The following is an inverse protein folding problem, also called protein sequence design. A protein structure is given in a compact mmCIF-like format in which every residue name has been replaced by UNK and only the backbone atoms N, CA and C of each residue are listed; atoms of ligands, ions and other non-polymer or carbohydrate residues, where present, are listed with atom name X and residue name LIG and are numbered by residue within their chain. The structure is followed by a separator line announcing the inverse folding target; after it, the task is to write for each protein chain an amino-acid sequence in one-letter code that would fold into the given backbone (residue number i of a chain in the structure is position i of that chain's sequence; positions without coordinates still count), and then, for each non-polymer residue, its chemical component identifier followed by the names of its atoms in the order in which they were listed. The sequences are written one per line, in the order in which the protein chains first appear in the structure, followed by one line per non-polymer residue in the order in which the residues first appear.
data_IF_279524504123
#
_entry.id   IF_279524504123
#
_cell.length_a   1.000
_cell.length_b   1.000
_cell.length_c   1.000
_cell.angle_alpha   90.00
_cell.angle_beta   90.00
_cell.angle_gamma   90.00
#
_symmetry.space_group_name_H-M   'P 1'
#
loop_
_entity.id
_entity.type
_entity.pdbx_description
1 polymer ?
#
# COMPACT_ATOMS: atom_id res chain seq x y z
N UNK A 1 14.47 26.24 17.55
CA UNK A 1 12.97 25.78 17.81
C UNK A 1 12.51 24.57 16.12
N UNK A 2 13.03 23.54 16.65
CA UNK A 2 12.87 22.61 15.36
C UNK A 2 11.39 22.00 15.58
N UNK A 3 10.20 21.93 14.69
CA UNK A 3 9.35 21.32 14.63
C UNK A 3 10.13 19.81 13.82
N UNK A 4 10.02 19.10 14.22
CA UNK A 4 9.88 18.06 13.44
C UNK A 4 8.96 17.45 13.18
N UNK A 5 8.44 18.11 11.84
CA UNK A 5 7.78 16.64 11.17
C UNK A 5 8.19 15.59 11.08
N UNK A 6 7.61 14.48 12.01
CA UNK A 6 7.80 13.00 12.15
C UNK A 6 6.66 12.87 11.14
N UNK A 7 6.69 12.46 9.61
CA UNK A 7 5.62 11.80 9.06
C UNK A 7 5.50 10.32 8.84
N UNK A 8 5.21 9.77 10.98
CA UNK A 8 5.52 7.82 10.77
C UNK A 8 4.32 7.58 10.14
N UNK A 9 4.48 7.28 8.85
CA UNK A 9 3.54 6.01 8.77
C UNK A 9 4.29 4.69 8.90
N UNK A 10 4.40 4.33 10.23
CA UNK A 10 4.08 3.18 10.94
C UNK A 10 3.04 1.72 10.51
N UNK A 11 3.23 1.30 9.51
CA UNK A 11 2.99 -0.24 9.35
C UNK A 11 2.77 -0.83 7.78
N UNK A 12 4.33 -1.67 7.59
CA UNK A 12 4.79 -2.46 6.48
C UNK A 12 3.35 -3.38 6.07
N UNK A 13 3.33 -3.92 4.91
CA UNK A 13 3.60 -3.92 3.33
C UNK A 13 2.61 -5.43 2.95
N UNK A 14 2.26 -5.55 1.78
CA UNK A 14 2.97 -5.33 0.74
C UNK A 14 2.39 -4.67 -1.05
N UNK A 15 3.62 -3.71 -1.33
CA UNK A 15 3.18 -3.38 -2.16
C UNK A 15 3.86 -3.84 -3.05
N UNK A 16 2.99 -4.78 -4.23
CA UNK A 16 3.22 -4.93 -5.71
C UNK A 16 2.08 -4.60 -6.29
N UNK A 17 2.35 -4.50 -7.79
CA UNK A 17 1.54 -3.97 -8.90
C UNK A 17 0.37 -4.43 -9.31
N UNK A 18 -0.79 -3.21 -8.67
CA UNK A 18 -1.86 -3.39 -9.37
C UNK A 18 -3.14 -2.01 -9.03
N UNK A 19 -3.17 -1.92 -7.67
CA UNK A 19 -4.72 -1.26 -7.21
C UNK A 19 -4.00 -0.34 -6.18
N UNK A 20 -4.23 0.67 -6.18
CA UNK A 20 -4.08 1.73 -5.19
C UNK A 20 -6.20 1.63 -4.72
N UNK A 21 -6.53 1.38 -3.27
CA UNK A 21 -7.93 1.62 -2.60
C UNK A 21 -7.82 3.14 -2.57
N UNK A 22 -8.43 4.03 -2.60
CA UNK A 22 -8.63 5.50 -2.68
C UNK A 22 -9.94 5.47 -1.49
N UNK A 23 -10.31 6.13 0.06
CA UNK A 23 -11.35 6.06 0.44
C UNK A 23 -11.05 7.56 0.63
N UNK A 24 -12.52 8.24 0.23
CA UNK A 24 -12.31 9.50 0.36
C UNK A 24 -13.54 9.51 1.64
N UNK A 25 -13.25 10.43 2.66
CA UNK A 25 -13.83 10.83 3.62
C UNK A 25 -14.75 12.14 3.86
N UNK A 26 -16.14 12.26 3.56
CA UNK A 26 -16.76 13.73 3.29
C UNK A 26 -16.62 14.77 4.26
N UNK A 27 -15.30 14.45 5.12
CA UNK A 27 -14.70 15.61 5.67
C UNK A 27 -13.48 16.08 5.34
N UNK A 28 -13.15 17.33 4.89
CA UNK A 28 -11.60 17.81 4.44
C UNK A 28 -10.46 17.28 4.56
N UNK A 29 -10.08 15.86 5.20
CA UNK A 29 -9.43 15.30 5.45
C UNK A 29 -8.90 13.87 4.71
N UNK A 30 -8.10 13.63 3.81
CA UNK A 30 -8.03 12.36 3.41
C UNK A 30 -7.01 11.57 4.02
N UNK A 31 -8.00 10.56 4.84
CA UNK A 31 -7.42 9.83 6.02
C UNK A 31 -7.18 8.02 5.15
N UNK A 32 -5.98 7.53 5.08
CA UNK A 32 -5.69 6.17 4.80
C UNK A 32 -5.95 5.47 5.92
N UNK A 33 -7.26 4.97 5.79
CA UNK A 33 -7.84 4.00 7.14
C UNK A 33 -7.03 2.31 7.14
N UNK A 34 -6.54 1.92 7.83
CA UNK A 34 -6.22 0.42 7.38
C UNK A 34 -7.42 -0.28 9.02
N UNK A 35 -8.20 -1.17 8.30
CA UNK A 35 -8.95 -1.76 9.28
C UNK A 35 -8.62 -2.98 9.87
N UNK A 36 -8.10 -2.66 11.02
CA UNK A 36 -7.44 -3.90 12.20
C UNK A 36 -8.54 -4.50 12.25
N UNK A 37 -8.69 -5.78 12.47
CA UNK A 37 -8.95 -6.95 13.67
C UNK A 37 -8.39 -7.83 14.34
N UNK A 38 -8.31 -7.61 15.43
CA UNK A 38 -7.66 -8.06 16.25
C UNK A 38 -8.24 -10.14 16.45
N UNK A 39 -7.45 -10.89 16.62
CA UNK A 39 -7.90 -12.14 16.73
C UNK A 39 -8.14 -12.45 18.16
N UNK A 40 -9.80 -13.27 18.45
CA UNK A 40 -9.58 -13.82 19.94
C UNK A 40 -9.87 -15.27 19.80
N UNK A 41 -9.28 -16.08 20.08
CA UNK A 41 -9.60 -18.01 19.93
C UNK A 41 -10.31 -18.26 21.01
N UNK A 42 -11.49 -19.11 20.11
CA UNK A 42 -11.75 -19.82 21.39
C UNK A 42 -12.27 -21.26 19.76
N UNK A 43 -11.97 -22.33 20.38
CA UNK A 43 -12.12 -23.65 20.24
C UNK A 43 -13.40 -24.26 19.98
N UNK A 44 -13.64 -24.74 18.84
CA UNK A 44 -14.40 -25.90 18.44
C UNK A 44 -14.57 -26.37 16.98
N UNK A 45 -13.99 -27.33 16.36
CA UNK A 45 -14.04 -27.85 15.12
C UNK A 45 -15.62 -27.76 14.76
N UNK A 46 -16.50 -26.94 14.41
CA UNK A 46 -17.55 -26.86 13.12
C UNK A 46 -17.62 -25.93 11.92
N UNK A 47 -16.47 -26.40 10.72
CA UNK A 47 -15.88 -25.29 9.92
C UNK A 47 -17.30 -25.10 8.97
N UNK A 48 -18.48 -24.48 9.61
CA UNK A 48 -19.50 -23.73 9.11
C UNK A 48 -18.25 -22.46 7.87
N UNK A 49 -17.91 -22.31 7.32
CA UNK A 49 -17.16 -21.16 6.22
C UNK A 49 -19.28 -19.64 6.91
N UNK A 50 -18.32 -19.59 7.24
CA UNK A 50 -19.22 -18.32 8.03
C UNK A 50 -18.97 -16.74 6.96
N UNK A 51 -19.50 -17.06 5.82
CA UNK A 51 -19.01 -16.12 5.07
C UNK A 51 -19.54 -14.64 5.59
N UNK A 52 -19.31 -13.62 6.11
CA UNK A 52 -19.65 -12.87 6.97
C UNK A 52 -19.26 -11.41 5.15
N UNK A 53 -20.80 -11.45 5.19
CA UNK A 53 -20.47 -10.12 4.19
C UNK A 53 -20.58 -8.88 5.30
N UNK A 54 -19.64 -8.12 5.19
CA UNK A 54 -19.71 -6.89 5.99
C UNK A 54 -19.67 -5.53 4.31
N UNK A 55 -20.95 -4.98 4.53
CA UNK A 55 -21.34 -4.10 3.79
C UNK A 55 -19.89 -3.10 4.31
N UNK A 56 -19.06 -2.41 2.91
CA UNK A 56 -18.37 -1.19 3.70
C UNK A 56 -19.42 -0.20 3.93
N UNK A 57 -19.18 0.70 5.14
CA UNK A 57 -20.22 1.85 5.86
C UNK A 57 -20.70 3.09 4.71
N UNK A 58 -21.16 3.58 5.10
CA UNK A 58 -21.66 5.08 4.33
C UNK A 58 -20.42 5.58 3.53
N UNK A 59 -19.26 4.88 3.05
CA UNK A 59 -18.00 5.71 2.89
C UNK A 59 -17.52 5.19 1.12
N UNK A 60 -18.09 6.24 0.35
CA UNK A 60 -17.40 5.78 -1.19
C UNK A 60 -15.74 4.96 -1.17
N UNK A 61 -15.76 3.83 -1.60
CA UNK A 61 -14.54 3.03 -1.79
C UNK A 61 -14.18 3.18 -3.72
N UNK A 62 -13.38 3.42 -4.30
CA UNK A 62 -13.21 3.48 -5.43
C UNK A 62 -11.71 2.59 -6.21
N UNK A 63 -11.66 1.58 -6.91
CA UNK A 63 -10.57 1.35 -7.34
C UNK A 63 -10.25 1.91 -8.22
N UNK A 64 -8.78 2.24 -8.49
CA UNK A 64 -7.98 2.94 -9.71
C UNK A 64 -6.74 1.74 -10.04
N UNK A 65 -6.54 1.16 -11.12
CA UNK A 65 -5.78 1.01 -11.56
C UNK A 65 -4.26 1.82 -11.30
N UNK A 66 -2.98 1.14 -10.92
CA UNK A 66 -2.21 2.00 -10.65
C UNK A 66 -1.43 2.75 -11.30
N UNK A 67 -1.07 2.34 -12.68
CA UNK A 67 -0.60 3.24 -14.17
C UNK A 67 -1.40 4.48 -14.37
N UNK A 68 -2.97 4.04 -14.15
CA UNK A 68 -3.52 5.36 -14.33
C UNK A 68 -3.04 6.41 -13.53
N UNK A 69 -3.30 5.76 -11.89
CA UNK A 69 -2.90 6.85 -10.64
C UNK A 69 -1.92 7.54 -10.94
N UNK A 70 -1.03 6.81 -11.17
CA UNK A 70 0.85 6.95 -11.20
C UNK A 70 1.01 8.31 -12.41
N UNK A 71 0.53 7.85 -13.27
CA UNK A 71 0.65 8.44 -14.70
C UNK A 71 0.21 10.24 -14.68
N UNK A 72 -1.01 10.11 -13.75
CA UNK A 72 -2.40 10.82 -13.89
C UNK A 72 -1.33 11.81 -12.85
N UNK A 73 -0.56 11.32 -11.70
CA UNK A 73 -0.10 12.38 -10.49
C UNK A 73 0.86 12.53 -10.85
N UNK A 74 1.64 12.38 -12.05
CA UNK A 74 3.22 12.36 -12.69
C UNK A 74 2.61 13.57 -14.18
N UNK A 75 1.73 13.71 -14.50
CA UNK A 75 1.63 15.07 -15.12
C UNK A 75 0.94 16.17 -14.36
N UNK A 76 0.23 16.33 -13.49
CA UNK A 76 0.24 17.13 -12.69
C UNK A 76 1.20 18.00 -12.19
N UNK A 77 2.67 17.26 -12.34
CA UNK A 77 3.51 17.77 -12.09
C UNK A 77 4.53 18.80 -13.21
N UNK A 78 4.91 19.76 -12.76
CA UNK A 78 5.89 21.13 -13.57
C UNK A 78 6.78 19.64 -14.00
N UNK A 79 7.18 20.08 -15.60
CA UNK A 79 8.11 19.02 -16.47
C UNK A 79 9.79 19.53 -15.44
N UNK A 80 10.45 18.45 -15.72
CA UNK A 80 11.69 18.47 -14.94
C UNK A 80 11.67 17.98 -13.53
N UNK A 81 10.39 18.49 -12.95
CA UNK A 81 10.11 17.43 -11.23
C UNK A 81 10.41 16.22 -11.14
N UNK A 82 10.25 15.19 -11.92
CA UNK A 82 10.95 13.76 -11.94
C UNK A 82 11.97 13.38 -12.59
N UNK A 83 13.03 12.82 -11.98
CA UNK A 83 14.18 12.02 -12.23
C UNK A 83 14.24 10.53 -12.41
N UNK A 84 13.99 10.15 -13.56
CA UNK A 84 14.41 8.39 -13.78
C UNK A 84 14.96 7.89 -12.95
N UNK A 85 15.62 7.01 -12.91
CA UNK A 85 16.90 6.01 -13.16
C UNK A 85 18.04 6.91 -11.85
N UNK A 86 17.56 7.42 -11.07
CA UNK A 86 18.27 7.94 -9.89
C UNK A 86 18.28 7.46 -8.14
N UNK A 87 18.34 6.24 -8.82
CA UNK A 87 18.59 5.30 -7.10
C UNK A 87 19.40 5.80 -6.29
N UNK A 88 19.23 6.20 -5.21
CA UNK A 88 19.32 6.21 -3.88
C UNK A 88 20.46 5.17 -3.75
N UNK A 89 21.33 5.31 -3.01
CA UNK A 89 22.28 4.31 -2.61
C UNK A 89 22.86 4.46 -1.22
N UNK A 90 23.27 5.93 -0.90
CA UNK A 90 23.54 6.51 0.20
C UNK A 90 23.52 8.10 0.71
N UNK A 91 23.09 8.39 1.69
CA UNK A 91 22.95 9.50 2.07
C UNK A 91 24.13 9.67 3.44
N UNK A 92 24.63 10.96 3.34
CA UNK A 92 25.28 11.58 4.03
C UNK A 92 24.91 13.20 4.45
N UNK A 93 25.60 13.92 5.61
CA UNK A 93 25.43 14.99 6.12
C UNK A 93 26.36 16.20 5.95
N UNK A 94 25.96 17.28 5.61
CA UNK A 94 27.22 18.36 5.24
C UNK A 94 26.83 19.80 5.86
N UNK A 95 27.16 20.03 7.50
CA UNK A 95 26.41 20.99 8.08
C UNK A 95 24.57 20.62 8.11
N UNK A 96 23.65 21.62 7.59
CA UNK A 96 22.37 21.81 7.70
C UNK A 96 21.78 21.20 6.26
N UNK A 97 22.72 20.38 5.62
CA UNK A 97 22.61 19.79 4.12
C UNK A 97 22.43 18.51 4.38
N UNK A 98 22.13 17.89 3.29
CA UNK A 98 21.55 16.58 2.96
C UNK A 98 22.71 16.21 1.45
N UNK A 99 23.30 15.25 1.78
CA UNK A 99 24.29 14.70 0.40
C UNK A 99 23.91 13.59 0.11
N UNK A 100 23.05 13.29 -1.11
CA UNK A 100 22.48 12.39 -1.85
C UNK A 100 23.18 11.76 -2.89
N UNK A 101 24.00 10.14 -2.26
CA UNK A 101 24.58 9.90 -3.15
C UNK A 101 23.58 8.59 -3.97
N UNK A 102 24.09 8.94 -5.36
CA UNK A 102 22.92 7.84 -6.88
C UNK A 102 23.45 7.09 -6.69
N UNK A 103 23.66 6.12 -7.49
CA UNK A 103 24.12 4.81 -7.97
C UNK A 103 24.68 4.82 -8.98
N UNK A 104 24.47 5.94 -9.62
CA UNK A 104 25.63 6.32 -11.22
C UNK A 104 26.93 7.67 -10.51
N UNK A 105 26.83 7.91 -9.11
CA UNK A 105 28.13 8.22 -8.48
C UNK A 105 27.48 9.59 -8.54
N UNK A 106 26.63 9.96 -8.99
CA UNK A 106 26.49 11.59 -8.84
C UNK A 106 25.65 12.03 -7.64
N UNK A 107 25.83 13.31 -6.83
CA UNK A 107 25.40 13.64 -5.93
C UNK A 107 24.37 14.98 -5.60
N UNK A 108 23.03 14.24 -5.48
CA UNK A 108 22.36 15.55 -4.82
C UNK A 108 22.13 16.66 -3.53
N UNK A 109 22.14 17.69 -3.49
CA UNK A 109 22.60 18.38 -2.28
C UNK A 109 20.79 19.10 -1.93
N UNK A 110 20.37 18.61 -0.95
CA UNK A 110 19.28 19.51 -0.20
C UNK A 110 19.28 20.07 1.53
N UNK A 111 18.22 20.58 1.09
CA UNK A 111 18.25 21.13 2.82
C UNK A 111 17.45 19.71 3.23
N UNK A 112 16.09 19.87 2.34
CA UNK A 112 15.71 18.83 2.94
C UNK A 112 14.84 17.33 2.11
N UNK A 113 14.99 16.29 3.01
CA UNK A 113 14.61 15.01 2.30
C UNK A 113 13.84 13.80 2.51
N UNK A 114 13.06 13.77 2.00
CA UNK A 114 11.51 13.10 1.79
C UNK A 114 11.82 11.41 1.37
N UNK A 115 11.85 10.46 2.79
CA UNK A 115 11.81 8.86 2.06
C UNK A 115 10.54 8.23 1.92
N UNK A 116 10.31 8.37 0.64
CA UNK A 116 9.37 8.30 -0.64
C UNK A 116 9.41 6.40 -0.94
N UNK A 117 10.56 5.94 -0.43
CA UNK A 117 11.25 5.22 -1.30
C UNK A 117 11.21 3.48 -1.05
N UNK A 118 9.74 3.20 -0.29
CA UNK A 118 9.03 2.09 -0.44
C UNK A 118 9.98 0.84 0.81
N UNK A 119 9.76 -0.33 1.01
CA UNK A 119 9.89 -1.18 2.05
C UNK A 119 11.22 -0.85 2.35
N UNK A 120 12.16 -1.23 1.23
CA UNK A 120 13.97 -1.43 1.26
C UNK A 120 14.10 -0.12 1.05
N UNK A 121 13.89 0.78 2.15
CA UNK A 121 13.80 2.03 1.84
C UNK A 121 15.64 2.52 2.50
N UNK A 122 16.29 2.99 1.50
CA UNK A 122 17.64 3.69 2.21
C UNK A 122 17.34 4.47 3.24
N UNK A 123 16.47 5.71 3.28
CA UNK A 123 16.35 6.69 3.86
C UNK A 123 15.68 6.14 5.54
N UNK A 124 15.16 5.35 5.24
CA UNK A 124 14.38 5.00 6.69
C UNK A 124 15.68 3.47 7.69
N UNK A 125 16.44 3.38 6.57
CA UNK A 125 17.89 2.95 7.21
C UNK A 125 18.68 3.95 7.82
N UNK A 126 18.84 4.87 6.88
CA UNK A 126 19.91 5.83 7.50
C UNK A 126 18.77 6.43 8.66
N UNK A 127 17.70 6.92 8.93
CA UNK A 127 17.07 7.32 9.96
C UNK A 127 17.11 6.37 11.29
N UNK A 128 18.24 4.92 11.47
CA UNK A 128 17.95 4.08 12.70
C UNK A 128 16.68 3.27 12.35
N UNK A 129 15.09 3.60 11.32
CA UNK A 129 14.41 2.81 11.40
C UNK A 129 14.54 1.41 11.34
N UNK A 130 13.84 0.82 12.11
CA UNK A 130 13.35 -0.99 12.49
C UNK A 130 13.29 -1.35 11.18
N UNK A 131 13.88 -2.23 10.39
CA UNK A 131 13.85 -3.30 9.78
C UNK A 131 12.42 -3.58 9.63
N UNK A 132 11.81 -4.02 8.27
CA UNK A 132 10.72 -4.35 8.07
C UNK A 132 10.27 -5.53 8.24
N UNK A 133 9.02 -6.20 9.04
CA UNK A 133 8.98 -7.16 9.91
C UNK A 133 8.01 -8.22 8.86
N UNK A 134 8.56 -9.25 8.75
CA UNK A 134 7.00 -10.58 8.06
C UNK A 134 5.71 -10.45 8.68
N UNK A 135 5.01 -10.31 7.91
CA UNK A 135 3.50 -9.88 9.16
C UNK A 135 2.89 -11.59 9.14
N UNK A 136 3.45 -12.31 8.47
CA UNK A 136 2.75 -13.86 8.37
C UNK A 136 1.33 -14.32 7.59
N UNK A 137 1.49 -13.18 6.57
CA UNK A 137 0.16 -12.60 5.56
C UNK A 137 1.00 -13.12 4.23
N UNK A 138 0.32 -14.08 3.42
CA UNK A 138 0.51 -13.93 2.11
C UNK A 138 -0.78 -13.65 1.30
N UNK A 139 -0.10 -12.87 0.01
CA UNK A 139 -1.74 -12.47 -0.54
C UNK A 139 -1.45 -12.86 -2.17
N UNK A 140 -2.71 -13.44 -2.99
CA UNK A 140 -2.66 -12.88 -4.28
C UNK A 140 -3.55 -12.71 -4.99
N UNK A 141 -3.45 -11.73 -5.93
CA UNK A 141 -4.20 -10.32 -6.35
C UNK A 141 -4.33 -10.57 -7.76
N UNK A 142 -5.02 -9.72 -8.64
CA UNK A 142 -5.20 -9.74 -10.29
C UNK A 142 -6.77 -8.96 -10.19
N UNK A 143 -6.58 -8.69 -11.75
CA UNK A 143 -7.79 -8.31 -12.59
C UNK A 143 -7.84 -9.06 -13.63
N UNK A 144 -9.41 -9.15 -12.99
CA UNK A 144 -10.17 -10.21 -14.57
C UNK A 144 -10.31 -8.97 -15.13
N UNK A 145 -10.73 -9.10 -16.62
CA UNK A 145 -11.18 -8.44 -17.84
C UNK A 145 -12.50 -9.05 -18.61
N UNK A 146 -13.29 -8.41 -18.86
CA UNK A 146 -14.28 -9.09 -19.50
C UNK A 146 -14.58 -7.80 -20.63
N UNK A 147 -14.78 -8.52 -21.47
CA UNK A 147 -15.11 -7.96 -23.01
C UNK A 147 -16.43 -7.17 -22.91
N UNK A 148 -17.12 -7.31 -22.43
CA UNK A 148 -18.54 -6.83 -22.39
C UNK A 148 -19.04 -6.40 -20.94
N UNK A 149 -19.03 -4.73 -21.15
CA UNK A 149 -19.40 -4.36 -19.95
C UNK A 149 -20.27 -5.01 -18.74
N UNK A 150 -19.61 -5.63 -17.29
CA UNK A 150 -20.43 -6.15 -16.35
C UNK A 150 -21.41 -5.21 -15.57
N UNK A 151 -22.20 -5.13 -15.05
CA UNK A 151 -23.31 -4.42 -14.39
C UNK A 151 -22.75 -4.97 -13.08
N UNK A 152 -21.59 -4.70 -12.42
CA UNK A 152 -21.73 -5.41 -11.36
C UNK A 152 -21.91 -3.70 -9.97
N UNK A 153 -22.26 -3.94 -9.45
CA UNK A 153 -22.86 -3.17 -8.39
C UNK A 153 -21.29 -2.55 -7.95
N UNK A 154 -21.43 -1.39 -7.78
CA UNK A 154 -20.20 -0.56 -6.98
C UNK A 154 -19.94 -0.49 -5.96
N UNK A 155 -19.80 -1.94 -5.14
CA UNK A 155 -19.85 -2.37 -3.85
C UNK A 155 -18.46 -3.30 -3.45
N UNK A 156 -17.65 -2.75 -2.80
CA UNK A 156 -16.74 -3.57 -2.27
C UNK A 156 -17.04 -5.08 -1.46
N UNK A 157 -17.15 -5.49 -2.51
CA UNK A 157 -17.30 -7.10 -1.85
C UNK A 157 -16.01 -8.10 -1.29
N UNK A 158 -16.55 -8.28 0.50
CA UNK A 158 -15.21 -9.17 0.93
C UNK A 158 -15.88 -10.73 1.91
N UNK A 159 -14.93 -11.21 1.49
CA UNK A 159 -15.19 -12.17 2.48
C UNK A 159 -14.32 -12.54 3.56
N UNK A 160 -14.59 -13.22 4.72
CA UNK A 160 -13.48 -13.20 6.07
C UNK A 160 -13.87 -14.88 6.46
N UNK A 161 -12.44 -15.57 6.71
CA UNK A 161 -12.88 -16.68 8.17
C UNK A 161 -11.64 -17.67 7.77
N UNK A 162 -12.02 -18.37 8.77
CA UNK A 162 -10.35 -19.19 9.04
C UNK A 162 -9.10 -19.24 8.36
N UNK A 163 -8.68 -17.71 9.37
CA UNK A 163 -7.21 -17.16 8.25
C UNK A 163 -7.08 -16.41 7.29
N UNK A 164 -8.17 -16.29 6.46
CA UNK A 164 -7.88 -15.86 4.91
C UNK A 164 -9.07 -14.76 4.82
N UNK A 165 -8.72 -13.86 4.27
CA UNK A 165 -9.59 -12.54 3.16
C UNK A 165 -9.29 -13.08 1.76
N UNK A 166 -10.63 -12.87 0.86
CA UNK A 166 -11.20 -12.25 -0.09
C UNK A 166 -11.60 -11.18 -0.07
N UNK A 167 -11.97 -11.05 -1.79
CA UNK A 167 -12.90 -9.94 -1.78
C UNK A 167 -12.48 -9.63 -2.94
N UNK A 168 -13.40 -8.69 -4.00
CA UNK A 168 -12.95 -7.88 -5.11
C UNK A 168 -13.85 -6.73 -5.29
N UNK A 169 -13.40 -5.81 -6.31
CA UNK A 169 -14.03 -4.73 -6.64
C UNK A 169 -13.90 -4.26 -7.92
N UNK A 170 -14.90 -3.67 -8.75
CA UNK A 170 -15.02 -2.81 -9.82
C UNK A 170 -13.78 -1.83 -10.03
N UNK A 171 -13.28 -1.74 -10.98
CA UNK A 171 -12.29 -0.39 -11.15
C UNK A 171 -13.04 0.29 -12.17
N UNK A 172 -13.39 -0.36 -13.38
CA UNK A 172 -14.53 0.48 -14.12
C UNK A 172 -15.46 -0.68 -14.68
N UNK A 173 -16.35 -0.61 -15.96
CA UNK A 173 -17.45 -1.48 -16.74
C UNK A 173 -16.79 -2.85 -16.83
N UNK A 174 -15.53 -2.83 -17.44
CA UNK A 174 -14.51 -4.27 -17.97
C UNK A 174 -13.91 -4.93 -16.95
N UNK A 175 -13.39 -4.03 -15.63
CA UNK A 175 -12.07 -4.87 -15.03
C UNK A 175 -12.27 -4.95 -13.09
N UNK A 176 -12.17 -5.72 -13.26
CA UNK A 176 -12.41 -5.89 -11.62
C UNK A 176 -11.26 -6.20 -11.08
N UNK A 177 -10.76 -5.95 -9.97
CA UNK A 177 -9.57 -6.27 -8.76
C UNK A 177 -10.38 -7.10 -7.75
N UNK A 178 -9.57 -8.19 -7.96
CA UNK A 178 -9.61 -9.43 -6.90
C UNK A 178 -8.80 -9.54 -6.10
N UNK A 179 -8.86 -10.16 -4.69
CA UNK A 179 -7.64 -10.35 -3.66
C UNK A 179 -8.09 -11.21 -2.93
N UNK A 180 -7.19 -12.44 -2.78
CA UNK A 180 -7.26 -13.30 -1.43
C UNK A 180 -5.89 -13.74 -0.47
N UNK A 181 -6.23 -13.18 0.86
CA UNK A 181 -5.16 -13.25 1.26
C UNK A 181 -5.56 -14.41 2.85
N UNK A 182 -4.31 -14.98 2.80
CA UNK A 182 -4.35 -15.79 3.89
C UNK A 182 -2.96 -15.48 4.89
N UNK A 183 -3.10 -16.57 6.26
CA UNK A 183 -2.40 -16.75 6.64
C UNK A 183 -1.51 -17.89 6.64
N UNK A 184 0.12 -17.81 6.04
CA UNK A 184 0.84 -18.66 5.82
C UNK A 184 1.42 -19.46 7.10
N UNK A 185 1.03 -20.90 7.48
CA UNK A 185 1.83 -21.50 8.74
C UNK A 185 3.14 -20.52 9.05
N UNK A 186 3.33 -20.74 10.31
CA UNK A 186 4.94 -20.49 10.61
C UNK A 186 5.82 -20.99 9.91
N UNK A 187 6.80 -20.77 9.28
CA UNK A 187 7.34 -21.55 8.61
C UNK A 187 8.00 -22.36 9.55
N UNK A 188 8.86 -23.97 9.24
CA UNK A 188 9.48 -24.49 9.96
C UNK A 188 10.50 -24.02 9.58
N UNK A 189 11.75 -23.79 10.21
CA UNK A 189 13.09 -23.28 10.00
C UNK A 189 13.60 -24.70 8.99
N UNK A 190 14.42 -23.86 8.00
CA UNK A 190 15.03 -25.37 8.00
C UNK A 190 16.22 -26.55 8.63
#
# INVERSE_FOLDING_TARGET
MAEKISISFKRYLLLDLSVATLTMTHDDHTHVAWILGSPQLHSSLKSKVNLIWRPSGNRETRCVKRKVLLETLAEELPQGTIRFCSKVSSIAEDGYLKLVHLADGSIVKTKALIGCDGVNSVIAKWLGLADPNLSGRSAIRGMAMYDNPCNFPTKFLQFFGNGFRSGFLPCDGHIIYWFFTFTSPPHCKP
#
